data_IF_928244572687
#
_entry.id   IF_928244572687
#
_cell.length_a   1.000
_cell.length_b   1.000
_cell.length_c   1.000
_cell.angle_alpha   90.00
_cell.angle_beta   90.00
_cell.angle_gamma   90.00
#
_symmetry.space_group_name_H-M   'P 1'
#
loop_
_entity.id
_entity.type
_entity.pdbx_description
1 polymer ?
#
# COMPACT_ATOMS: atom_id res chain seq x y z
N UNK A 1 -1.73 -9.26 15.92
CA UNK A 1 -2.61 -10.27 15.60
C UNK A 1 -1.97 -10.84 14.78
N UNK A 2 -1.72 -12.26 15.44
CA UNK A 2 -0.54 -13.30 14.49
C UNK A 2 -1.25 -13.38 12.92
N UNK A 3 -2.94 -13.30 12.36
CA UNK A 3 -3.28 -13.58 11.17
C UNK A 3 -4.40 -11.80 10.77
N UNK A 4 -4.61 -12.30 9.53
CA UNK A 4 -5.48 -11.33 9.54
C UNK A 4 -4.90 -10.16 7.88
N UNK A 5 -5.80 -9.36 7.46
CA UNK A 5 -5.32 -8.74 6.23
C UNK A 5 -4.72 -7.78 6.28
N UNK A 6 -3.72 -6.97 5.89
CA UNK A 6 -3.50 -5.53 5.82
C UNK A 6 -3.75 -4.98 4.55
N UNK A 7 -4.05 -3.84 4.70
CA UNK A 7 -4.83 -3.59 3.32
C UNK A 7 -4.04 -1.76 2.91
N UNK A 8 -2.82 -2.00 1.89
CA UNK A 8 -2.30 -0.34 1.61
C UNK A 8 -3.13 0.16 0.10
N UNK A 9 -3.94 0.77 0.49
CA UNK A 9 -4.47 1.93 -0.15
C UNK A 9 -4.17 3.63 -1.01
N UNK A 10 -4.33 3.60 -2.51
CA UNK A 10 -3.86 4.81 -2.82
C UNK A 10 -3.45 4.62 -4.36
N UNK A 11 -3.73 6.10 -5.11
CA UNK A 11 -3.35 5.85 -6.64
C UNK A 11 -1.87 5.63 -6.76
N UNK A 12 -2.03 5.25 -7.96
CA UNK A 12 -0.27 5.17 -8.54
C UNK A 12 0.52 5.86 -7.97
N UNK A 13 1.64 5.09 -8.04
CA UNK A 13 2.76 6.13 -7.98
C UNK A 13 2.34 6.95 -6.28
N UNK A 14 1.61 6.50 -5.19
CA UNK A 14 1.21 6.55 -3.86
C UNK A 14 2.52 6.04 -2.67
N UNK A 15 3.49 4.94 -3.66
CA UNK A 15 4.34 4.15 -2.44
C UNK A 15 3.44 3.11 -1.77
N UNK A 16 2.94 2.45 -2.32
CA UNK A 16 2.15 1.25 -1.75
C UNK A 16 3.24 -0.21 -1.65
N UNK A 17 3.73 -0.56 -2.43
CA UNK A 17 4.78 -1.48 -3.06
C UNK A 17 5.99 -0.62 -1.76
N UNK A 18 6.45 0.55 -1.68
CA UNK A 18 7.54 0.70 -0.88
C UNK A 18 7.12 0.39 0.56
N UNK A 19 5.60 0.91 0.96
CA UNK A 19 5.40 0.71 2.49
C UNK A 19 5.42 -0.82 2.55
N UNK A 20 4.65 -1.72 1.65
CA UNK A 20 4.41 -3.17 1.78
C UNK A 20 6.04 -3.45 1.81
N UNK A 21 6.97 -2.99 1.26
CA UNK A 21 8.31 -3.96 1.34
C UNK A 21 8.85 -3.14 2.42
N UNK A 22 9.15 -2.22 2.66
CA UNK A 22 9.16 -1.87 4.03
C UNK A 22 8.60 -2.71 5.09
N UNK A 23 7.24 -3.09 5.38
CA UNK A 23 7.11 -3.53 6.93
C UNK A 23 7.12 -4.75 6.65
N UNK A 24 7.43 -5.98 5.54
CA UNK A 24 7.80 -7.22 5.48
C UNK A 24 9.30 -7.34 5.73
N UNK A 25 10.17 -6.55 5.17
CA UNK A 25 11.42 -6.17 5.56
C UNK A 25 11.97 -6.11 6.88
N UNK A 26 11.43 -5.67 7.92
CA UNK A 26 10.92 -5.25 9.01
C UNK A 26 10.55 -6.11 10.43
N UNK A 27 9.94 -7.62 9.30
CA UNK A 27 9.34 -8.38 9.97
C UNK A 27 9.65 -9.86 9.57
N UNK A 28 11.02 -9.69 8.95
CA UNK A 28 11.23 -10.91 8.42
C UNK A 28 12.22 -11.61 9.28
N UNK A 29 12.72 -12.93 8.90
CA UNK A 29 13.26 -13.09 9.75
C UNK A 29 13.01 -15.14 9.72
N UNK A 30 14.55 -15.57 9.95
CA UNK A 30 14.75 -16.71 9.33
C UNK A 30 13.63 -17.89 9.52
N UNK A 31 12.72 -17.54 10.91
CA UNK A 31 11.88 -19.04 11.43
C UNK A 31 10.37 -18.36 10.81
N UNK A 32 10.37 -17.32 9.77
CA UNK A 32 9.40 -17.58 9.01
C UNK A 32 9.23 -17.37 7.41
N UNK A 33 8.65 -18.00 6.66
CA UNK A 33 7.97 -18.49 5.40
C UNK A 33 7.62 -17.21 4.85
N UNK A 34 7.94 -15.97 4.32
CA UNK A 34 7.14 -15.07 3.52
C UNK A 34 7.56 -15.45 2.25
N UNK A 35 6.28 -15.55 1.31
CA UNK A 35 5.73 -15.41 0.00
C UNK A 35 5.38 -14.80 -0.81
N UNK A 36 5.22 -13.60 -1.88
CA UNK A 36 4.80 -12.76 -2.45
C UNK A 36 4.26 -13.47 -4.07
N UNK A 37 3.58 -12.92 -4.30
CA UNK A 37 2.85 -12.92 -5.69
C UNK A 37 2.56 -11.75 -6.09
N UNK A 38 3.47 -10.76 -7.26
CA UNK A 38 3.63 -9.20 -7.83
C UNK A 38 3.56 -9.24 -9.48
N UNK A 39 3.23 -8.04 -9.90
CA UNK A 39 3.16 -7.62 -11.28
C UNK A 39 3.81 -6.16 -11.36
N UNK A 40 4.68 -6.33 -11.89
CA UNK A 40 5.95 -6.85 -11.67
C UNK A 40 6.73 -6.90 -10.44
N UNK A 41 7.66 -7.78 -10.05
CA UNK A 41 8.64 -7.45 -8.88
C UNK A 41 9.36 -6.41 -9.16
N UNK A 42 9.30 -5.51 -8.55
CA UNK A 42 10.09 -3.73 -8.14
C UNK A 42 11.54 -3.96 -7.85
N UNK A 43 11.88 -5.03 -6.81
CA UNK A 43 13.47 -5.35 -7.06
C UNK A 43 13.56 -6.57 -5.98
N UNK A 44 14.51 -7.17 -5.61
CA UNK A 44 14.82 -8.62 -4.74
C UNK A 44 14.64 -7.85 -3.23
N UNK A 45 14.18 -8.85 -2.84
CA UNK A 45 14.04 -8.91 -1.12
C UNK A 45 14.60 -10.06 -0.78
N UNK A 46 16.03 -9.96 0.59
CA UNK A 46 16.48 -11.24 0.33
C UNK A 46 15.61 -11.76 1.39
N UNK A 47 15.78 -13.32 1.78
CA UNK A 47 14.89 -14.08 2.30
C UNK A 47 13.54 -14.35 2.42
N UNK A 48 12.90 -13.50 1.28
CA UNK A 48 11.51 -13.62 0.64
C UNK A 48 11.78 -14.15 -0.58
N UNK A 49 10.38 -15.63 -0.78
CA UNK A 49 9.82 -15.89 -2.17
C UNK A 49 8.99 -14.76 -2.99
N UNK A 50 9.88 -14.94 -3.77
CA UNK A 50 9.18 -13.54 -4.81
C UNK A 50 8.40 -14.60 -6.40
N UNK A 51 7.42 -14.82 -6.07
CA UNK A 51 6.78 -14.66 -7.33
C UNK A 51 6.03 -13.45 -8.57
N UNK A 52 6.60 -13.32 -9.63
CA UNK A 52 6.00 -12.88 -10.74
C UNK A 52 4.87 -13.31 -11.35
N UNK A 53 4.10 -13.04 -11.71
CA UNK A 53 2.39 -13.17 -12.54
C UNK A 53 3.24 -13.26 -13.86
N UNK A 54 2.30 -13.60 -14.48
CA UNK A 54 3.09 -14.50 -16.16
C UNK A 54 1.54 -15.28 -16.39
N UNK A 55 1.16 -13.73 -17.03
CA UNK A 55 -0.68 -14.38 -17.75
C UNK A 55 -0.11 -15.15 -18.96
N UNK A 56 1.12 -14.71 -19.80
CA UNK A 56 1.10 -15.57 -20.46
C UNK A 56 0.92 -17.13 -20.35
N UNK A 57 0.99 -17.85 -19.29
CA UNK A 57 1.72 -19.13 -19.50
C UNK A 57 0.52 -19.16 -17.93
N UNK A 58 -0.60 -18.28 -17.75
CA UNK A 58 -1.69 -18.53 -17.03
C UNK A 58 -1.71 -18.38 -15.46
N UNK A 59 -0.25 -18.09 -15.15
CA UNK A 59 0.19 -17.94 -13.86
C UNK A 59 -0.32 -15.86 -13.37
N UNK A 60 -1.26 -16.14 -13.00
CA UNK A 60 -2.18 -14.66 -12.50
C UNK A 60 -1.65 -14.67 -11.16
N UNK A 61 -2.65 -13.27 -10.56
CA UNK A 61 -2.68 -13.62 -9.21
C UNK A 61 -3.28 -14.07 -8.25
N UNK A 62 -4.76 -14.95 -8.68
CA UNK A 62 -5.27 -15.86 -8.29
C UNK A 62 -4.93 -17.17 -7.75
N UNK A 63 -4.02 -17.30 -9.22
CA UNK A 63 -3.50 -19.01 -9.77
C UNK A 63 -2.55 -18.84 -8.52
N UNK A 64 -1.50 -18.16 -8.44
CA UNK A 64 -0.47 -17.60 -7.54
C UNK A 64 -0.61 -17.74 -6.12
N UNK A 65 -1.81 -16.92 -5.98
CA UNK A 65 -1.97 -17.41 -4.68
C UNK A 65 -2.50 -18.38 -3.59
N UNK A 66 -3.21 -19.45 -4.94
CA UNK A 66 -3.57 -20.52 -4.60
C UNK A 66 -2.30 -21.44 -4.52
N UNK A 67 -1.17 -21.30 -5.70
CA UNK A 67 0.09 -21.72 -5.15
C UNK A 67 0.59 -21.54 -3.78
N UNK A 68 0.87 -20.30 -3.50
CA UNK A 68 1.29 -19.80 -2.47
C UNK A 68 0.75 -20.94 -1.08
N UNK A 69 -0.74 -20.86 -0.51
CA UNK A 69 -1.57 -21.27 0.31
C UNK A 69 -0.95 -22.72 0.34
N UNK A 70 -1.01 -23.22 -0.45
CA UNK A 70 0.10 -25.01 0.07
C UNK A 70 1.76 -25.01 -0.08
N UNK A 71 2.06 -24.12 0.30
CA UNK A 71 3.48 -23.61 0.74
C UNK A 71 4.13 -23.75 1.72
N UNK A 72 3.17 -24.11 2.54
CA UNK A 72 3.44 -23.80 4.08
C UNK A 72 3.83 -22.00 4.29
N UNK A 73 2.87 -20.94 4.18
CA UNK A 73 3.61 -19.77 3.98
C UNK A 73 3.17 -19.17 5.90
N UNK A 74 3.90 -18.53 6.63
CA UNK A 74 3.75 -17.77 7.49
C UNK A 74 2.82 -16.28 7.20
N UNK A 75 3.38 -15.41 6.39
CA UNK A 75 2.88 -13.86 5.61
C UNK A 75 2.98 -14.67 3.83
N UNK A 76 1.69 -13.58 3.67
CA UNK A 76 1.51 -13.84 2.19
C UNK A 76 1.41 -12.12 1.77
N UNK A 77 2.11 -11.91 0.38
CA UNK A 77 1.89 -10.39 -0.27
C UNK A 77 1.26 -10.56 -1.43
N UNK A 78 0.40 -10.10 -2.12
CA UNK A 78 -0.31 -9.79 -2.92
C UNK A 78 -0.40 -8.32 -3.70
N UNK A 79 0.14 -8.58 -4.66
CA UNK A 79 0.49 -7.23 -5.41
C UNK A 79 -0.63 -6.52 -5.24
N UNK A 80 -1.93 -6.97 -5.24
CA UNK A 80 -2.75 -5.92 -5.38
C UNK A 80 -4.18 -7.19 -5.56
N UNK A 81 -5.37 -6.63 -4.95
CA UNK A 81 -6.55 -7.11 -5.34
C UNK A 81 -7.18 -6.55 -6.51
N UNK A 82 -7.59 -6.91 -7.83
CA UNK A 82 -8.25 -6.43 -8.32
C UNK A 82 -9.88 -6.97 -9.02
N UNK A 83 -10.11 -8.36 -8.49
CA UNK A 83 -11.33 -9.18 -8.74
C UNK A 83 -11.14 -9.68 -7.34
N UNK A 84 -12.81 -10.58 -7.20
CA UNK A 84 -13.47 -10.84 -6.42
C UNK A 84 -13.02 -12.26 -5.73
N UNK A 85 -12.39 -13.04 -7.15
CA UNK A 85 -11.63 -14.34 -7.06
C UNK A 85 -10.08 -14.28 -5.94
N UNK A 86 -9.37 -13.21 -6.34
CA UNK A 86 -8.34 -12.69 -5.70
C UNK A 86 -8.59 -12.74 -4.14
N UNK A 87 -9.54 -11.85 -4.04
CA UNK A 87 -10.29 -11.25 -2.69
C UNK A 87 -10.33 -12.30 -2.12
N UNK A 88 -11.17 -13.09 -2.34
CA UNK A 88 -11.90 -14.35 -1.85
C UNK A 88 -11.05 -15.62 -1.16
N UNK A 89 -9.72 -15.67 -2.02
CA UNK A 89 -8.64 -16.39 -1.54
C UNK A 89 -7.77 -15.97 -0.57
N UNK A 90 -7.39 -14.58 -0.23
CA UNK A 90 -6.72 -13.68 0.59
C UNK A 90 -7.18 -13.51 1.44
N UNK A 91 -8.97 -13.66 1.74
CA UNK A 91 -9.73 -13.30 2.87
C UNK A 91 -9.47 -15.02 3.50
N UNK A 92 -9.77 -15.90 2.76
CA UNK A 92 -10.10 -17.61 3.37
C UNK A 92 -8.38 -17.20 3.87
N UNK A 93 -6.67 -17.37 2.86
CA UNK A 93 -6.32 -17.83 3.91
C UNK A 93 -5.33 -16.76 5.16
N UNK A 94 -6.64 -15.62 4.94
CA UNK A 94 -6.28 -14.55 6.42
C UNK A 94 -7.08 -15.27 7.81
N UNK A 95 -8.06 -15.64 7.54
CA UNK A 95 -8.94 -16.38 8.50
C UNK A 95 -8.41 -18.11 8.88
N UNK A 96 -7.54 -18.33 7.79
CA UNK A 96 -7.02 -19.84 8.19
C UNK A 96 -5.51 -19.61 8.97
N UNK A 97 -4.87 -18.41 9.67
CA UNK A 97 -3.95 -18.00 10.40
C UNK A 97 -2.96 -17.91 9.47
N UNK A 98 -2.77 -17.17 8.18
CA UNK A 98 -2.06 -16.26 7.57
C UNK A 98 -2.35 -14.81 7.69
N UNK A 99 -0.82 -13.71 8.01
CA UNK A 99 -0.84 -12.99 8.02
C UNK A 99 -0.84 -12.41 6.09
N UNK A 100 -1.76 -11.31 6.04
CA UNK A 100 -1.68 -11.13 4.27
C UNK A 100 -1.97 -9.64 4.34
N UNK A 101 -0.69 -9.09 3.38
CA UNK A 101 -0.41 -7.87 2.53
C UNK A 101 -1.17 -7.82 1.39
N UNK A 102 -2.22 -6.76 0.73
CA UNK A 102 -2.42 -6.50 -0.22
C UNK A 102 -2.06 -5.33 -0.75
N UNK A 103 -3.00 -4.71 -1.83
CA UNK A 103 -3.24 -3.19 -1.62
C UNK A 103 -4.47 -3.21 -2.54
N UNK A 104 -4.97 -2.24 -2.39
CA UNK A 104 -6.57 -1.71 -3.04
C UNK A 104 -5.85 -0.18 -3.89
N UNK A 105 -7.11 0.00 -4.91
CA UNK A 105 -7.19 1.32 -5.78
C UNK A 105 -8.34 2.40 -5.02
N UNK A 106 -8.09 2.43 -3.93
CA UNK A 106 -9.32 3.60 -3.57
C UNK A 106 -8.46 4.22 -2.54
N UNK A 107 -8.93 6.11 -3.04
CA UNK A 107 -8.71 7.16 -2.45
C UNK A 107 -8.91 7.68 -0.78
N UNK A 108 -9.05 6.34 0.03
CA UNK A 108 -8.82 6.38 1.93
C UNK A 108 -9.10 5.69 1.99
N UNK A 109 -9.41 5.27 3.46
CA UNK A 109 -9.27 3.93 3.97
C UNK A 109 -10.09 3.53 3.98
N UNK A 110 -11.64 4.07 4.28
CA UNK A 110 -13.11 3.26 4.05
C UNK A 110 -13.33 3.06 3.47
N UNK A 111 -12.87 3.35 1.98
CA UNK A 111 -13.48 3.02 0.76
C UNK A 111 -12.62 1.87 0.72
N UNK A 112 -11.77 1.17 1.12
CA UNK A 112 -11.48 -0.28 0.76
C UNK A 112 -12.69 -0.84 1.26
N UNK A 113 -13.53 -1.01 2.23
CA UNK A 113 -14.08 -1.52 2.46
C UNK A 113 -15.30 -1.49 2.00
N UNK A 114 -15.73 -0.60 1.04
CA UNK A 114 -16.81 -0.58 0.10
C UNK A 114 -16.53 -1.36 -0.86
N UNK A 115 -15.45 -1.20 -1.92
CA UNK A 115 -14.81 -1.79 -2.74
C UNK A 115 -14.56 -3.28 -2.16
N UNK A 116 -14.28 -4.23 -1.19
CA UNK A 116 -14.56 -5.25 -1.32
C UNK A 116 -15.89 -5.58 -1.25
N UNK A 117 -17.36 -4.98 -0.39
CA UNK A 117 -18.26 -5.33 -0.68
C UNK A 117 -18.94 -5.17 -2.02
N UNK A 118 -18.64 -4.21 -3.09
CA UNK A 118 -18.18 -3.82 -4.75
C UNK A 118 -18.27 -4.74 -4.97
N UNK A 119 -16.97 -5.93 -4.65
CA UNK A 119 -16.60 -6.97 -5.61
C UNK A 119 -17.46 -8.61 -5.02
N UNK A 120 -18.38 -7.89 -4.24
CA UNK A 120 -19.41 -9.00 -3.56
C UNK A 120 -18.86 -9.47 -2.70
N UNK A 121 -17.63 -9.33 -1.55
CA UNK A 121 -17.32 -10.05 -0.38
C UNK A 121 -18.47 -9.92 0.43
N UNK A 122 -18.89 -10.62 1.57
CA UNK A 122 -19.86 -11.04 2.53
C UNK A 122 -19.44 -10.05 3.78
N UNK A 123 -20.21 -8.91 4.17
CA UNK A 123 -19.42 -8.25 5.17
C UNK A 123 -19.13 -8.35 6.51
N UNK A 124 -19.20 -10.09 6.88
CA UNK A 124 -19.01 -10.55 7.82
C UNK A 124 -17.63 -11.36 7.89
N UNK A 125 -17.01 -11.31 6.68
CA UNK A 125 -15.55 -12.48 6.14
C UNK A 125 -14.85 -10.76 6.23
N UNK A 126 -15.62 -9.69 6.20
CA UNK A 126 -14.41 -8.42 5.70
C UNK A 126 -14.42 -7.77 7.64
N UNK A 127 -15.46 -8.06 8.04
CA UNK A 127 -15.38 -7.75 9.72
C UNK A 127 -14.20 -8.51 10.10
N UNK A 128 -13.85 -10.21 10.09
CA UNK A 128 -13.47 -10.86 10.63
C UNK A 128 -11.97 -11.58 10.08
N UNK A 129 -12.01 -10.64 9.01
CA UNK A 129 -10.24 -10.65 8.35
C UNK A 129 -9.38 -9.78 8.71
N UNK A 130 -10.20 -8.63 8.08
CA UNK A 130 -9.45 -7.42 7.61
C UNK A 130 -8.94 -6.74 9.09
N UNK A 131 -7.58 -6.52 9.25
CA UNK A 131 -7.21 -6.03 10.92
C UNK A 131 -6.47 -4.57 10.86
N UNK A 132 -6.87 -4.19 9.86
CA UNK A 132 -6.12 -2.78 9.59
C UNK A 132 -5.98 -2.23 7.50
N UNK A 133 -6.32 -1.12 7.52
CA UNK A 133 -6.72 -0.53 6.17
C UNK A 133 -5.44 1.03 6.33
N UNK A 134 -4.73 1.02 5.73
CA UNK A 134 -3.50 2.26 5.68
C UNK A 134 -4.01 3.10 3.70
N UNK A 135 -4.62 4.48 4.06
CA UNK A 135 -4.75 5.00 2.71
C UNK A 135 -3.15 5.91 2.58
N UNK A 136 -2.54 5.86 1.94
CA UNK A 136 -1.27 6.44 1.54
C UNK A 136 -1.32 7.61 0.20
N UNK A 137 -0.53 8.70 0.19
CA UNK A 137 -0.68 9.74 -0.51
C UNK A 137 1.16 10.36 -0.47
N UNK A 138 2.05 10.30 -1.82
CA UNK A 138 3.10 10.84 -1.08
C UNK A 138 3.02 13.01 -1.62
N UNK A 139 3.67 13.36 -0.91
CA UNK A 139 3.48 14.53 -0.99
C UNK A 139 4.81 15.45 -1.70
N UNK A 140 5.73 16.06 -2.30
CA UNK A 140 6.86 16.54 -2.34
C UNK A 140 7.58 17.07 -1.02
N UNK A 141 8.73 17.24 -0.88
CA UNK A 141 9.14 17.97 -0.05
C UNK A 141 9.94 19.33 -0.55
N UNK A 142 9.78 20.11 0.26
CA UNK A 142 10.02 21.72 0.07
C UNK A 142 11.84 21.70 -0.37
N UNK A 143 12.31 21.98 -1.11
CA UNK A 143 14.06 22.50 -0.90
C UNK A 143 14.16 23.17 -0.50
N UNK A 144 15.32 22.73 0.59
CA UNK A 144 15.97 23.39 1.36
C UNK A 144 16.61 24.72 0.72
N UNK A 145 17.18 24.58 -0.09
CA UNK A 145 17.66 26.27 -0.85
C UNK A 145 17.52 26.90 -1.11
N UNK A 146 15.73 26.94 -1.27
CA UNK A 146 14.87 27.82 -2.29
C UNK A 146 13.63 28.26 -1.38
N UNK A 147 13.34 26.89 -0.01
CA UNK A 147 12.56 27.50 0.77
C UNK A 147 12.28 28.76 1.76
N UNK A 148 11.75 29.53 1.84
CA UNK A 148 10.93 30.81 2.42
C UNK A 148 9.67 30.66 3.08
N UNK A 149 9.61 31.12 4.39
CA UNK A 149 8.35 31.28 5.38
C UNK A 149 7.62 32.17 4.11
N UNK A 150 6.13 31.77 4.65
CA UNK A 150 4.72 32.65 3.92
C UNK A 150 3.98 32.58 5.06
N UNK A 151 3.28 33.99 4.96
CA UNK A 151 1.75 33.88 5.79
C UNK A 151 0.74 33.39 4.88
N UNK A 152 -0.03 32.26 5.80
CA UNK A 152 -0.77 31.72 4.93
C UNK A 152 -2.30 32.64 4.69
N UNK A 153 -2.38 32.50 3.66
CA UNK A 153 -4.31 32.87 3.19
C UNK A 153 -5.29 32.62 4.39
N UNK A 154 -5.78 33.49 5.02
CA UNK A 154 -7.19 33.35 6.33
C UNK A 154 -7.91 32.11 5.20
N UNK A 155 -8.61 32.98 4.29
CA UNK A 155 -9.58 32.07 3.39
C UNK A 155 -9.20 30.55 2.95
N UNK A 156 -7.49 30.51 2.47
CA UNK A 156 -7.16 28.93 2.61
C UNK A 156 -7.00 28.01 3.46
N UNK A 157 -6.79 28.70 4.59
CA UNK A 157 -6.96 27.84 6.38
C UNK A 157 -8.17 27.57 6.42
N UNK A 158 -9.40 28.27 6.64
CA UNK A 158 -10.90 28.63 6.50
C UNK A 158 -10.85 27.14 6.02
N UNK A 159 -10.86 27.12 4.58
CA UNK A 159 -11.28 25.85 3.40
C UNK A 159 -11.44 24.64 4.06
N UNK A 160 -10.02 24.32 5.03
CA UNK A 160 -9.54 23.34 5.79
C UNK A 160 -10.34 23.12 6.64
N UNK A 161 -10.66 24.02 7.60
CA UNK A 161 -10.92 24.16 8.49
C UNK A 161 -10.07 24.04 9.51
N UNK A 162 -9.12 24.60 9.36
CA UNK A 162 -7.86 25.65 10.31
C UNK A 162 -7.71 26.99 10.61
N UNK A 163 -7.44 27.51 11.51
CA UNK A 163 -6.59 29.14 11.77
C UNK A 163 -5.52 29.48 11.67
N UNK A 164 -5.06 30.69 11.70
CA UNK A 164 -3.60 30.83 11.52
C UNK A 164 -2.80 30.48 12.71
N UNK A 165 -3.54 30.51 14.29
CA UNK A 165 -3.20 29.77 15.56
C UNK A 165 -2.74 28.78 15.72
N UNK A 166 -3.69 27.57 14.68
CA UNK A 166 -3.80 25.85 14.35
C UNK A 166 -2.30 25.66 13.68
N UNK A 167 -1.92 26.56 13.05
CA UNK A 167 -0.57 26.12 12.31
C UNK A 167 0.73 26.88 13.03
N UNK A 168 1.93 26.08 12.49
CA UNK A 168 3.07 26.58 12.90
C UNK A 168 3.30 27.40 11.31
N UNK A 169 5.09 27.84 11.58
CA UNK A 169 5.49 28.52 10.42
C UNK A 169 6.08 27.40 9.22
N UNK A 170 4.60 28.31 7.83
CA UNK A 170 4.27 27.76 7.06
C UNK A 170 5.50 28.17 5.94
N UNK A 171 6.46 26.94 4.86
CA UNK A 171 7.35 27.37 3.71
C UNK A 171 6.29 27.00 2.84
N UNK A 172 7.40 27.41 1.97
CA UNK A 172 7.14 27.44 0.42
C UNK A 172 8.50 27.24 -0.58
N UNK A 173 8.52 26.48 -1.41
CA UNK A 173 9.89 26.88 -2.84
C UNK A 173 9.60 27.78 -3.23
N UNK A 174 10.67 29.12 -3.72
CA UNK A 174 10.43 30.13 -4.74
C UNK A 174 11.19 29.58 -5.77
N UNK A 175 11.42 28.47 -6.05
CA UNK A 175 11.76 27.54 -7.23
C UNK A 175 13.62 28.23 -7.05
N UNK A 176 14.73 27.37 -8.02
CA UNK A 176 15.97 27.23 -8.10
C UNK A 176 16.67 26.42 -9.08
N UNK A 177 17.45 26.40 -9.86
CA UNK A 177 18.26 25.39 -10.58
C UNK A 177 18.68 24.05 -9.71
N UNK A 178 18.87 24.17 -8.51
CA UNK A 178 18.98 22.57 -8.13
C UNK A 178 17.68 22.00 -8.59
N UNK A 179 16.79 22.34 -8.49
CA UNK A 179 15.01 21.69 -8.24
C UNK A 179 15.00 21.35 -10.39
N UNK A 180 15.90 21.58 -10.79
CA UNK A 180 15.68 21.64 -12.11
C UNK A 180 16.36 20.17 -12.80
N UNK A 181 17.25 19.62 -12.21
CA UNK A 181 18.06 18.62 -12.34
C UNK A 181 17.41 17.51 -11.48
N UNK A 182 16.05 17.37 -10.94
CA UNK A 182 15.54 16.42 -10.62
C UNK A 182 14.44 16.03 -11.07
N UNK A 183 13.75 17.17 -12.44
CA UNK A 183 12.56 16.61 -13.09
C UNK A 183 13.14 16.17 -14.52
N UNK A 184 14.65 16.11 -14.63
CA UNK A 184 14.96 15.60 -16.11
C UNK A 184 16.07 14.06 -15.85
N UNK A 185 15.53 13.52 -14.72
CA UNK A 185 16.28 12.27 -14.49
C UNK A 185 14.94 10.93 -14.08
N UNK A 186 13.98 11.06 -14.88
CA UNK A 186 12.85 10.22 -15.15
C UNK A 186 12.97 9.32 -16.51
#
# INVERSE_FOLDING_TARGET
>A
SPHGIILVTGPTGSGKTTTQYAALSKINSPDKNIITVEDPIEYQLPGISQIQVKPKIGLTFASGLRHIVRQDPDIIMVGEIRDIETAEIAIHASLTGHLVFSTLHTNDASGAITRLLDMGIEPYLISSSVIGVIAQRLVRLICEKCSETYDPDEEALAEIGLKKKDVGTLSRGKGCPALTLLLSAR
#
